data_IF_049608770941
#
_entry.id   IF_049608770941
#
_cell.length_a   1.000
_cell.length_b   1.000
_cell.length_c   1.000
_cell.angle_alpha   90.00
_cell.angle_beta   90.00
_cell.angle_gamma   90.00
#
_symmetry.space_group_name_H-M   'P 1'
#
loop_
_entity.id
_entity.type
_entity.pdbx_description
1 polymer ?
#
# COMPACT_ATOMS: atom_id res chain seq x y z
N UNK A 1 24.45 -5.76 9.59
CA UNK A 1 23.29 -4.65 9.51
C UNK A 1 22.78 -3.99 10.31
N UNK A 2 23.03 -2.44 10.14
CA UNK A 2 22.22 -1.47 11.28
C UNK A 2 21.08 -1.58 11.49
N UNK A 3 20.52 -1.52 12.55
CA UNK A 3 18.80 -2.03 12.45
C UNK A 3 18.53 -0.08 11.82
N UNK A 4 17.11 -0.55 11.26
CA UNK A 4 16.48 0.60 11.01
C UNK A 4 16.14 1.47 12.78
N UNK A 5 16.47 2.60 12.79
CA UNK A 5 16.37 3.53 13.63
C UNK A 5 15.14 3.67 14.27
N UNK A 6 14.11 3.25 15.39
CA UNK A 6 13.08 2.39 16.15
C UNK A 6 11.77 3.07 15.31
N UNK A 7 11.64 4.11 14.84
CA UNK A 7 10.47 4.44 13.98
C UNK A 7 10.87 4.46 12.35
N UNK A 8 11.71 4.02 12.04
CA UNK A 8 12.10 3.99 10.23
C UNK A 8 10.23 3.18 9.67
N UNK A 9 10.21 1.71 10.24
CA UNK A 9 8.75 1.34 9.96
C UNK A 9 7.97 2.08 10.11
N UNK A 10 7.60 2.72 11.34
CA UNK A 10 6.02 3.37 10.81
C UNK A 10 5.62 4.26 10.55
N UNK A 11 6.92 5.03 9.74
CA UNK A 11 6.86 6.16 9.69
C UNK A 11 5.91 6.37 7.90
N UNK A 12 6.08 5.13 7.18
CA UNK A 12 5.44 5.23 5.92
C UNK A 12 3.90 4.48 6.57
N UNK A 13 3.63 3.99 6.80
CA UNK A 13 1.93 3.54 7.37
C UNK A 13 1.36 4.91 7.62
N UNK A 14 2.27 5.81 8.37
CA UNK A 14 1.46 7.34 9.10
C UNK A 14 1.30 7.93 7.76
N UNK A 15 2.66 7.96 6.73
CA UNK A 15 2.09 8.68 5.47
C UNK A 15 1.12 7.97 4.21
N UNK A 16 0.62 6.74 4.77
CA UNK A 16 0.18 6.15 4.00
C UNK A 16 -1.60 6.66 4.38
N UNK A 17 -1.76 7.10 5.23
CA UNK A 17 -2.91 7.67 5.91
C UNK A 17 -3.16 9.18 4.79
N UNK A 18 -2.19 9.78 4.43
CA UNK A 18 -1.98 10.90 3.26
C UNK A 18 -3.20 10.72 2.17
N UNK A 19 -3.19 9.26 2.15
CA UNK A 19 -3.97 8.47 0.48
C UNK A 19 -5.17 8.61 0.75
N UNK A 20 -5.67 7.91 2.31
CA UNK A 20 -7.15 8.14 2.52
C UNK A 20 -7.64 9.70 2.85
N UNK A 21 -6.77 10.40 2.99
CA UNK A 21 -7.08 11.84 3.56
C UNK A 21 -7.26 12.63 2.37
N UNK A 22 -6.31 11.97 1.18
CA UNK A 22 -6.60 13.28 0.06
C UNK A 22 -7.69 12.98 -0.95
N UNK A 23 -7.91 11.51 -1.03
CA UNK A 23 -8.98 10.92 -1.50
C UNK A 23 -10.52 11.24 -1.21
N UNK A 24 -10.39 11.03 0.15
CA UNK A 24 -11.83 11.34 1.14
C UNK A 24 -12.28 13.13 0.94
N UNK A 25 -11.28 13.86 0.99
CA UNK A 25 -11.28 15.45 0.62
C UNK A 25 -12.02 15.49 -0.84
N UNK A 26 -11.16 14.55 -1.69
CA UNK A 26 -11.97 15.17 -3.36
C UNK A 26 -12.99 14.11 -3.67
N UNK A 27 -13.42 13.33 -2.73
CA UNK A 27 -14.74 12.57 -2.61
C UNK A 27 -15.75 13.34 -2.39
N UNK A 28 -15.83 14.36 -1.25
CA UNK A 28 -16.56 15.47 -0.82
C UNK A 28 -16.72 16.28 -1.82
N UNK A 29 -16.00 17.11 -1.92
CA UNK A 29 -15.41 18.31 -3.07
C UNK A 29 -15.95 17.77 -4.50
N UNK A 30 -16.13 16.64 -4.65
CA UNK A 30 -16.10 16.42 -6.30
C UNK A 30 -17.69 15.69 -6.86
N UNK A 31 -18.28 15.33 -5.63
CA UNK A 31 -19.49 14.82 -5.47
C UNK A 31 -20.31 15.71 -6.69
N UNK A 32 -20.56 14.83 -7.24
CA UNK A 32 -21.74 14.83 -8.70
C UNK A 32 -21.04 15.75 -9.47
N UNK A 33 -20.08 16.10 -9.97
CA UNK A 33 -19.10 16.44 -11.12
C UNK A 33 -18.80 15.22 -12.23
N UNK A 34 -19.41 15.30 -13.14
CA UNK A 34 -19.21 14.44 -14.55
C UNK A 34 -17.71 13.94 -14.67
N UNK A 35 -17.00 12.77 -14.03
CA UNK A 35 -15.67 12.61 -13.84
C UNK A 35 -14.67 12.75 -12.71
N UNK A 36 -15.55 13.07 -11.71
CA UNK A 36 -14.88 13.38 -10.35
C UNK A 36 -14.10 12.45 -9.93
N UNK A 37 -14.38 11.33 -9.88
CA UNK A 37 -14.04 9.96 -9.86
C UNK A 37 -12.28 9.54 -10.38
N UNK A 38 -12.44 10.03 -11.25
CA UNK A 38 -10.96 10.39 -12.02
C UNK A 38 -9.67 11.50 -10.78
N UNK A 39 -10.34 12.26 -10.23
CA UNK A 39 -9.53 13.09 -9.86
C UNK A 39 -9.45 12.77 -7.93
N UNK A 40 -10.37 12.30 -8.00
CA UNK A 40 -10.60 11.19 -6.56
C UNK A 40 -9.60 10.09 -6.21
N UNK A 41 -9.71 9.74 -7.45
CA UNK A 41 -8.41 8.69 -7.56
C UNK A 41 -7.04 9.04 -7.37
N UNK A 42 -6.84 10.52 -8.01
CA UNK A 42 -5.58 11.02 -7.73
C UNK A 42 -5.17 11.58 -6.52
N UNK A 43 -6.18 11.91 -5.66
CA UNK A 43 -5.61 11.60 -3.93
C UNK A 43 -5.06 10.06 -3.35
N UNK A 44 -5.25 9.40 -3.66
CA UNK A 44 -4.35 8.13 -3.35
C UNK A 44 -3.30 8.05 -3.54
N UNK A 45 -2.86 9.36 -4.36
CA UNK A 45 -1.40 9.13 -5.28
C UNK A 45 -0.16 9.75 -3.49
N UNK A 46 -0.64 10.45 -3.28
CA UNK A 46 -0.42 11.39 -2.52
C UNK A 46 0.49 10.61 -0.95
N UNK A 47 -0.31 9.55 -0.20
CA UNK A 47 0.85 9.09 0.39
C UNK A 47 1.59 7.85 -0.07
N UNK A 48 1.84 7.36 -1.41
CA UNK A 48 3.04 6.82 -1.95
C UNK A 48 3.86 8.05 -2.16
N UNK A 49 3.77 9.70 -2.84
CA UNK A 49 4.70 10.42 -2.92
C UNK A 49 5.48 10.89 -1.74
N UNK A 50 4.60 10.71 -0.60
CA UNK A 50 5.07 11.29 0.59
C UNK A 50 6.58 9.75 0.96
N UNK A 51 5.80 9.08 0.55
CA UNK A 51 6.78 7.87 1.50
C UNK A 51 8.24 7.75 0.73
N UNK A 52 7.89 7.80 -0.92
CA UNK A 52 9.33 7.62 -1.54
C UNK A 52 9.87 8.67 -2.00
N UNK A 53 9.50 10.03 -1.68
CA UNK A 53 10.50 10.69 -1.67
C UNK A 53 11.17 11.57 -0.76
N UNK A 54 10.35 10.82 0.69
CA UNK A 54 10.65 10.58 1.57
C UNK A 54 11.77 9.70 2.09
N UNK A 55 11.99 8.73 1.07
CA UNK A 55 12.91 7.40 1.32
C UNK A 55 12.34 6.86 2.41
N UNK A 56 10.72 6.99 2.71
CA UNK A 56 10.26 5.67 3.93
C UNK A 56 10.81 4.02 3.10
N UNK A 57 10.78 3.37 4.56
CA UNK A 57 10.99 1.85 4.14
C UNK A 57 9.16 1.40 4.04
N UNK A 58 9.04 1.53 3.18
CA UNK A 58 7.48 0.65 2.56
C UNK A 58 7.68 -0.77 1.95
N UNK A 59 6.37 -1.72 3.19
CA UNK A 59 6.83 -3.02 2.96
C UNK A 59 7.23 -3.59 1.91
N UNK A 60 6.18 -2.99 0.64
CA UNK A 60 5.91 -3.52 -0.73
C UNK A 60 7.24 -3.10 -1.65
N UNK A 61 7.68 -2.11 -1.29
CA UNK A 61 8.62 -1.65 -2.00
C UNK A 61 10.16 -1.99 -1.60
N UNK A 62 10.45 -2.56 -0.51
CA UNK A 62 11.58 -2.94 -0.17
C UNK A 62 11.85 -3.96 -0.03
N UNK A 63 11.16 -4.95 -1.11
CA UNK A 63 10.54 -6.29 -1.48
C UNK A 63 12.27 -6.78 -1.95
N UNK A 64 12.09 -6.17 -3.56
CA UNK A 64 13.27 -6.57 -4.61
C UNK A 64 14.56 -6.45 -4.14
N UNK A 65 15.12 -5.33 -3.52
CA UNK A 65 16.12 -5.30 -2.96
C UNK A 65 16.72 -6.63 -2.04
N UNK A 66 15.76 -6.53 -0.74
CA UNK A 66 16.05 -7.30 0.35
C UNK A 66 16.12 -8.94 -0.14
N UNK A 67 15.05 -9.15 -1.41
CA UNK A 67 15.49 -10.82 -1.77
C UNK A 67 15.99 -11.11 -2.75
N UNK A 68 16.73 -10.25 -3.59
CA UNK A 68 17.78 -10.88 -4.68
C UNK A 68 19.06 -11.19 -3.69
N UNK A 69 19.98 -10.66 -2.43
CA UNK A 69 20.97 -11.51 -2.00
C UNK A 69 20.23 -12.84 -1.68
N UNK A 70 19.30 -13.05 -1.31
CA UNK A 70 18.26 -13.93 -0.44
C UNK A 70 18.20 -15.39 -1.42
N UNK A 71 17.86 -14.94 -2.97
CA UNK A 71 18.19 -15.81 -3.94
C UNK A 71 19.27 -16.09 -4.64
N UNK A 72 20.08 -15.58 -4.83
CA UNK A 72 21.69 -15.83 -4.89
C UNK A 72 22.02 -16.94 -3.87
N UNK A 73 22.01 -16.48 -2.54
CA UNK A 73 22.21 -17.95 -2.05
C UNK A 73 21.38 -18.07 -1.14
N UNK A 74 20.37 -19.16 -1.48
CA UNK A 74 19.39 -19.54 -0.65
C UNK A 74 19.25 -20.51 0.49
N UNK A 75 20.07 -19.40 1.68
CA UNK A 75 19.92 -20.27 2.77
C UNK A 75 19.12 -20.41 3.83
N UNK A 76 18.70 -21.48 4.54
CA UNK A 76 17.82 -21.36 5.61
C UNK A 76 17.48 -20.07 7.10
N UNK A 77 19.26 -19.83 6.85
CA UNK A 77 19.67 -18.71 8.16
C UNK A 77 19.14 -17.09 6.53
N UNK A 78 19.12 -16.81 5.94
CA UNK A 78 19.28 -16.10 4.69
C UNK A 78 17.63 -15.60 4.87
N UNK A 79 16.67 -17.06 4.57
CA UNK A 79 15.20 -17.14 4.60
C UNK A 79 14.63 -16.47 5.98
N UNK A 80 14.81 -16.65 6.91
CA UNK A 80 15.10 -16.56 8.43
C UNK A 80 15.14 -15.05 8.69
N UNK A 81 15.98 -14.79 8.49
CA UNK A 81 16.27 -13.06 8.35
C UNK A 81 15.72 -11.98 7.12
N UNK A 82 15.22 -12.67 6.20
CA UNK A 82 14.41 -11.69 5.18
C UNK A 82 13.09 -11.88 6.09
N UNK A 83 12.41 -12.91 6.18
CA UNK A 83 11.16 -13.35 6.85
C UNK A 83 10.92 -12.34 8.12
N UNK A 84 12.21 -12.16 9.14
CA UNK A 84 12.47 -11.22 10.05
C UNK A 84 12.36 -9.86 9.76
N UNK A 85 12.96 -9.70 9.06
CA UNK A 85 12.80 -8.17 8.21
C UNK A 85 11.68 -7.89 7.61
N UNK A 86 11.13 -8.67 7.03
CA UNK A 86 9.78 -8.56 6.62
C UNK A 86 8.55 -8.43 7.79
N UNK A 87 8.52 -9.21 8.28
CA UNK A 87 8.01 -8.72 10.10
C UNK A 87 8.00 -7.63 10.34
N UNK A 88 9.03 -7.50 10.75
CA UNK A 88 9.12 -6.00 11.03
C UNK A 88 9.07 -4.88 10.63
N UNK A 89 8.96 -4.68 9.14
CA UNK A 89 8.57 -3.66 8.26
C UNK A 89 7.42 -3.66 8.33
N UNK A 90 6.75 -4.95 7.98
CA UNK A 90 5.03 -4.70 7.67
C UNK A 90 4.52 -4.58 9.03
N UNK A 91 4.69 -4.96 9.67
CA UNK A 91 4.42 -4.78 11.67
C UNK A 91 3.79 -3.29 11.97
N UNK A 92 5.30 -2.78 11.37
CA UNK A 92 5.73 -1.30 11.60
C UNK A 92 4.60 -0.24 10.53
N UNK A 93 4.50 -0.71 9.46
CA UNK A 93 3.39 -0.39 8.67
C UNK A 93 2.05 -0.44 9.03
N UNK A 94 1.81 -1.41 9.58
CA UNK A 94 -0.10 -1.69 9.98
C UNK A 94 0.22 -1.13 10.89
N UNK A 95 1.22 -0.25 12.08
CA UNK A 95 1.09 0.20 13.33
C UNK A 95 0.80 1.61 12.82
N UNK A 96 1.57 2.31 12.23
CA UNK A 96 1.48 3.48 11.60
C UNK A 96 0.21 3.88 10.45
N UNK A 97 -0.63 3.03 9.79
CA UNK A 97 -1.66 2.78 9.43
C UNK A 97 -2.61 2.96 10.38
N UNK A 98 -2.74 2.40 11.37
CA UNK A 98 -3.49 1.84 12.81
C UNK A 98 -3.73 3.41 13.02
N UNK A 99 -2.18 3.82 13.62
CA UNK A 99 -2.39 5.33 14.25
C UNK A 99 -3.26 6.33 13.23
N UNK A 100 -2.65 6.31 12.07
CA UNK A 100 -3.56 7.33 11.17
C UNK A 100 -5.33 6.91 11.46
N UNK A 101 -5.43 5.98 11.52
CA UNK A 101 -7.06 5.37 11.00
C UNK A 101 -7.67 5.67 12.07
N UNK A 102 -6.84 5.79 13.28
CA UNK A 102 -7.72 6.04 14.73
C UNK A 102 -7.54 7.16 14.97
N UNK A 103 -6.00 8.05 14.71
CA UNK A 103 -6.32 9.63 14.46
C UNK A 103 -7.70 10.47 13.90
N UNK A 104 -7.52 10.06 12.53
CA UNK A 104 -8.74 10.35 11.74
C UNK A 104 -9.96 10.16 12.20
N UNK A 105 -10.42 9.08 13.03
CA UNK A 105 -11.72 8.81 13.68
C UNK A 105 -11.91 9.82 15.21
N UNK A 106 -10.96 9.94 16.22
CA UNK A 106 -10.72 10.01 17.17
C UNK A 106 -10.77 11.82 17.26
N UNK A 107 -9.72 12.51 16.52
CA UNK A 107 -9.42 13.45 16.94
C UNK A 107 -10.22 14.10 15.96
N UNK A 108 -10.65 15.46 16.16
CA UNK A 108 -11.66 16.64 15.84
C UNK A 108 -10.85 17.17 14.66
N UNK A 109 -10.10 16.69 13.28
CA UNK A 109 -9.65 17.26 12.66
C UNK A 109 -10.28 17.33 11.30
N UNK A 110 -11.53 16.41 10.90
CA UNK A 110 -12.31 16.53 10.00
C UNK A 110 -14.01 16.80 10.32
N UNK A 111 -14.34 17.22 9.42
CA UNK A 111 -15.73 17.86 9.72
C UNK A 111 -16.80 16.12 8.97
N UNK A 112 -17.92 16.13 9.54
CA UNK A 112 -19.01 14.93 9.03
C UNK A 112 -18.63 14.17 7.76
N UNK A 113 -18.83 15.01 6.90
CA UNK A 113 -19.23 14.48 5.36
C UNK A 113 -17.88 14.27 5.18
N UNK A 114 -16.04 14.75 5.47
CA UNK A 114 -15.55 13.67 5.09
C UNK A 114 -14.90 12.27 6.09
N UNK A 115 -15.60 12.52 7.16
CA UNK A 115 -15.53 10.69 7.92
C UNK A 115 -16.94 10.10 7.43
N UNK A 116 -17.69 10.79 6.61
CA UNK A 116 -18.51 10.25 5.96
C UNK A 116 -17.73 9.38 4.21
N UNK A 117 -17.33 10.26 3.45
CA UNK A 117 -16.27 9.79 2.49
C UNK A 117 -15.95 8.99 2.90
N UNK A 118 -14.48 8.92 4.10
CA UNK A 118 -13.63 7.77 4.56
C UNK A 118 -14.39 6.26 4.48
N UNK A 119 -15.47 6.60 5.51
CA UNK A 119 -16.03 5.45 5.69
C UNK A 119 -16.69 4.97 4.06
N UNK A 120 -17.25 5.50 3.38
CA UNK A 120 -17.59 4.69 2.00
C UNK A 120 -16.66 4.29 1.27
N UNK A 121 -15.42 4.76 0.85
CA UNK A 121 -14.16 4.74 0.60
C UNK A 121 -13.58 3.36 0.88
N UNK A 122 -13.66 2.98 2.61
CA UNK A 122 -13.16 2.09 3.05
C UNK A 122 -14.31 1.12 2.63
N UNK A 123 -15.43 0.84 2.50
CA UNK A 123 -16.78 -0.12 2.43
C UNK A 123 -16.64 -0.75 1.22
N UNK A 124 -15.99 0.38 0.07
CA UNK A 124 -16.05 -0.15 -1.49
C UNK A 124 -14.57 -1.17 -1.64
N UNK A 125 -13.48 -1.17 -0.27
CA UNK A 125 -12.82 -2.12 -0.83
C UNK A 125 -13.37 -3.55 -0.44
N UNK A 126 -14.39 -3.42 0.56
CA UNK A 126 -15.04 -5.00 1.34
C UNK A 126 -15.71 -5.68 0.68
N UNK A 127 -16.52 -4.67 -0.54
CA UNK A 127 -17.25 -5.17 -1.65
C UNK A 127 -16.81 -6.85 -2.11
N UNK A 128 -14.77 -6.42 -2.22
CA UNK A 128 -14.06 -7.65 -3.08
C UNK A 128 -13.87 -8.66 -2.20
N UNK A 129 -14.60 -10.01 -2.73
CA UNK A 129 -14.23 -11.12 -1.77
C UNK A 129 -12.76 -11.24 -2.03
N UNK A 130 -12.36 -12.78 -0.95
CA UNK A 130 -10.87 -13.19 -0.50
C UNK A 130 -10.24 -13.18 -1.45
N UNK A 131 -11.18 -13.62 -2.81
CA UNK A 131 -10.24 -14.14 -3.87
C UNK A 131 -10.02 -13.37 -4.97
N UNK A 132 -11.01 -12.41 -4.67
CA UNK A 132 -10.19 -10.71 -5.44
C UNK A 132 -9.92 -9.96 -4.96
N UNK A 133 -9.70 -9.24 -3.80
CA UNK A 133 -8.97 -9.07 -3.11
C UNK A 133 -7.26 -9.59 -3.31
N UNK A 134 -7.39 -10.94 -2.99
CA UNK A 134 -5.92 -11.48 -3.84
C UNK A 134 -5.23 -11.30 -5.13
N UNK A 135 -6.46 -10.90 -6.32
CA UNK A 135 -5.91 -10.96 -7.45
C UNK A 135 -5.46 -9.64 -7.61
N UNK A 136 -6.63 -8.58 -7.25
CA UNK A 136 -6.11 -7.38 -6.96
C UNK A 136 -4.46 -7.11 -6.78
N UNK A 137 -4.51 -7.96 -5.60
CA UNK A 137 -3.30 -7.32 -5.04
C UNK A 137 -1.87 -8.09 -5.72
N UNK A 138 -2.33 -8.77 -6.48
CA UNK A 138 -1.19 -9.51 -7.81
C UNK A 138 -1.31 -7.93 -8.49
N UNK A 139 -1.76 -7.79 -9.03
CA UNK A 139 -1.93 -6.41 -10.07
C UNK A 139 -1.22 -5.32 -9.45
N UNK A 140 -1.74 -4.85 -8.54
CA UNK A 140 -1.28 -3.75 -7.71
C UNK A 140 0.05 -4.02 -7.03
N UNK A 141 0.57 -5.09 -6.52
CA UNK A 141 1.96 -5.67 -6.66
C UNK A 141 2.97 -5.32 -7.58
N UNK A 142 2.23 -5.58 -8.60
CA UNK A 142 3.05 -5.86 -10.44
C UNK A 142 3.08 -4.16 -10.13
N UNK A 143 2.16 -3.18 -10.28
CA UNK A 143 2.35 -1.90 -10.54
C UNK A 143 3.54 -1.42 -9.64
N UNK A 144 3.52 -1.75 -8.12
CA UNK A 144 4.17 -0.97 -7.28
C UNK A 144 5.44 -1.32 -8.04
N UNK A 145 5.98 -2.33 -8.32
CA UNK A 145 7.35 -2.84 -8.33
C UNK A 145 8.11 -2.67 -9.81
N UNK A 146 7.33 -2.25 -10.52
CA UNK A 146 7.68 -1.81 -12.21
C UNK A 146 7.90 -0.01 -11.77
N UNK A 147 7.07 0.40 -10.90
CA UNK A 147 7.45 1.96 -10.71
C UNK A 147 8.68 1.75 -10.26
N UNK A 148 9.25 1.15 -8.72
CA UNK A 148 10.23 1.13 -8.43
C UNK A 148 11.18 0.76 -9.46
N UNK A 149 11.26 -0.03 -10.61
CA UNK A 149 12.54 -0.35 -11.44
C UNK A 149 12.38 0.44 -12.65
N UNK A 150 11.07 1.58 -12.78
CA UNK A 150 11.39 3.06 -13.31
C UNK A 150 12.28 3.71 -12.77
N UNK A 151 12.56 3.92 -11.11
CA UNK A 151 13.49 5.09 -10.57
C UNK A 151 14.64 5.22 -11.15
N UNK A 152 15.65 4.32 -11.29
CA UNK A 152 16.72 4.49 -11.82
C UNK A 152 16.92 5.18 -12.82
N UNK A 153 16.04 5.03 -13.75
CA UNK A 153 16.34 5.55 -15.29
C UNK A 153 15.34 6.95 -15.08
N UNK A 154 14.51 7.07 -14.61
CA UNK A 154 13.35 8.13 -14.31
C UNK A 154 13.71 9.62 -14.46
N UNK A 155 14.98 9.68 -13.83
CA UNK A 155 15.51 11.19 -13.47
C UNK A 155 14.74 11.93 -12.86
N UNK A 156 14.46 13.21 -13.76
CA UNK A 156 13.23 14.36 -13.24
C UNK A 156 11.89 13.85 -13.27
N UNK A 157 11.80 12.81 -14.08
CA UNK A 157 10.18 12.54 -14.20
C UNK A 157 9.54 11.42 -12.76
N UNK A 158 10.34 11.34 -12.14
CA UNK A 158 10.21 10.55 -10.81
C UNK A 158 8.72 10.67 -10.36
N UNK A 159 8.57 11.96 -9.90
CA UNK A 159 7.22 12.63 -9.68
C UNK A 159 5.77 11.75 -10.59
N UNK A 160 5.94 11.96 -11.99
CA UNK A 160 4.85 12.01 -13.01
C UNK A 160 5.14 9.93 -12.26
N UNK A 161 5.93 9.57 -12.71
CA UNK A 161 5.72 8.24 -12.60
C UNK A 161 5.42 7.85 -11.79
N UNK A 162 5.17 7.99 -10.17
CA UNK A 162 4.52 7.85 -8.84
C UNK A 162 2.89 8.20 -9.08
N UNK A 163 2.60 8.92 -9.50
CA UNK A 163 1.26 9.64 -10.17
C UNK A 163 0.75 8.34 -10.71
N UNK A 164 1.45 8.54 -12.27
CA UNK A 164 0.33 7.77 -12.78
C UNK A 164 0.56 6.44 -12.31
N UNK A 165 1.11 5.63 -12.15
CA UNK A 165 1.30 4.25 -11.32
C UNK A 165 0.67 3.61 -10.57
N UNK A 166 0.71 4.71 -9.67
CA UNK A 166 -0.36 5.19 -8.51
C UNK A 166 -1.89 5.37 -8.28
N UNK A 167 -1.60 6.08 -9.45
CA UNK A 167 -3.67 6.50 -9.77
C UNK A 167 -3.97 5.18 -10.61
N UNK A 168 -3.27 4.67 -11.68
CA UNK A 168 -3.40 3.42 -12.18
C UNK A 168 -4.08 2.45 -11.20
N UNK A 169 -3.21 2.21 -10.09
CA UNK A 169 -3.53 1.70 -8.85
C UNK A 169 -4.79 1.40 -8.35
N UNK A 170 -5.29 2.87 -8.16
CA UNK A 170 -6.56 3.47 -7.59
C UNK A 170 -7.65 3.38 -8.61
N UNK A 171 -7.67 3.43 -9.54
CA UNK A 171 -8.93 3.37 -11.09
C UNK A 171 -8.70 1.74 -11.32
N UNK A 172 -7.92 1.31 -10.88
CA UNK A 172 -8.22 -0.33 -11.38
C UNK A 172 -9.00 -0.97 -9.81
N UNK A 173 -9.24 -0.01 -9.19
CA UNK A 173 -9.78 -0.66 -7.48
C UNK A 173 -9.46 -1.75 -7.22
N UNK A 174 -7.92 -1.83 -7.23
CA UNK A 174 -6.90 -2.66 -6.76
C UNK A 174 -6.70 -2.34 -5.29
N UNK A 175 -6.48 -3.91 -4.32
CA UNK A 175 -6.34 -3.89 -3.06
C UNK A 175 -4.76 -3.56 -2.86
N UNK A 176 -4.24 -3.09 -1.97
CA UNK A 176 -2.54 -3.28 -1.63
C UNK A 176 -2.70 -3.15 -0.08
N UNK A 177 -2.03 -4.07 0.71
CA UNK A 177 -1.75 -4.14 2.12
C UNK A 177 -1.65 -3.01 2.88
N UNK A 178 -1.06 -2.37 2.91
CA UNK A 178 -0.31 -0.65 3.54
C UNK A 178 -1.54 0.25 3.74
N UNK A 179 -1.63 0.28 2.08
CA UNK A 179 -2.67 1.38 2.23
C UNK A 179 -4.27 1.09 2.22
N UNK A 180 -4.65 -0.24 2.11
CA UNK A 180 -6.18 -0.61 2.20
C UNK A 180 -5.94 -0.96 4.18
N UNK A 181 -4.72 -1.00 4.85
CA UNK A 181 -5.04 -1.39 6.24
C UNK A 181 -5.45 0.35 6.56
N UNK A 182 -4.55 1.38 6.48
CA UNK A 182 -4.96 2.82 6.38
C UNK A 182 -6.95 2.63 6.27
N UNK A 183 -7.63 2.10 5.28
CA UNK A 183 -9.00 1.88 4.98
C UNK A 183 -9.78 0.90 6.29
N UNK A 184 -9.37 0.06 5.95
CA UNK A 184 -10.23 -1.00 6.60
C UNK A 184 -9.72 -0.94 8.52
N UNK A 185 -8.66 -0.36 8.69
CA UNK A 185 -8.36 -0.22 10.05
C UNK A 185 -9.63 1.15 10.85
N UNK A 186 -10.12 1.63 9.58
CA UNK A 186 -10.37 3.27 9.98
C UNK A 186 -12.08 2.58 10.42
N UNK A 187 -12.66 1.43 9.43
CA UNK A 187 -13.55 0.68 9.90
C UNK A 187 -13.46 0.05 10.98
N UNK A 188 -12.78 -0.56 11.76
CA UNK A 188 -12.83 -1.28 12.38
C UNK A 188 -12.59 -0.44 13.60
N UNK A 189 -12.00 0.48 13.76
CA UNK A 189 -11.92 1.71 14.55
C UNK A 189 -13.09 2.48 15.07
N UNK A 190 -13.83 2.72 14.05
CA UNK A 190 -15.55 3.31 13.97
C UNK A 190 -16.44 2.47 14.57
N UNK A 191 -16.58 1.22 14.63
CA UNK A 191 -17.32 -0.30 14.68
C UNK A 191 -18.21 -0.40 13.51
N UNK A 192 -18.07 0.08 12.69
CA UNK A 192 -18.37 -0.28 11.28
C UNK A 192 -18.06 -2.08 11.06
N UNK A 193 -16.57 -2.93 11.03
CA UNK A 193 -16.06 -3.49 11.07
C UNK A 193 -15.66 -4.10 12.32
N UNK A 194 -15.95 -5.50 12.62
CA UNK A 194 -14.84 -6.33 13.21
C UNK A 194 -13.48 -6.69 13.09
N UNK A 195 -13.13 -6.53 14.56
CA UNK A 195 -11.14 -7.38 13.64
C UNK A 195 -10.70 -8.62 13.26
N UNK A 196 -11.91 -9.19 13.27
CA UNK A 196 -11.65 -10.45 12.29
C UNK A 196 -11.11 -10.06 10.95
N UNK A 197 -12.40 -8.92 10.04
CA UNK A 197 -12.68 -9.07 9.32
C UNK A 197 -11.43 -8.06 8.90
N UNK A 198 -10.89 -7.61 9.01
CA UNK A 198 -9.60 -6.95 9.08
C UNK A 198 -8.33 -8.52 8.74
N UNK A 199 -8.22 -9.19 9.55
CA UNK A 199 -7.68 -10.25 9.46
C UNK A 199 -7.82 -10.83 7.97
N UNK A 200 -9.03 -10.99 8.11
CA UNK A 200 -10.34 -12.22 6.92
C UNK A 200 -11.62 -11.74 6.90
N UNK A 201 -11.90 -11.13 5.45
CA UNK A 201 -11.12 -11.50 3.88
C UNK A 201 -9.86 -10.45 4.00
N UNK A 202 -9.89 -9.17 4.78
CA UNK A 202 -8.98 -8.25 3.85
C UNK A 202 -7.46 -9.05 4.26
N UNK A 203 -6.85 -9.15 5.28
CA UNK A 203 -5.11 -8.64 5.36
C UNK A 203 -4.55 -9.78 4.97
N UNK A 204 -4.83 -11.26 5.12
CA UNK A 204 -4.24 -12.14 4.51
C UNK A 204 -4.50 -12.13 2.91
N UNK A 205 -5.33 -12.42 2.36
CA UNK A 205 -5.29 -12.51 0.70
C UNK A 205 -4.73 -11.36 0.21
N UNK A 206 -5.08 -10.49 0.73
CA UNK A 206 -3.95 -8.93 0.13
C UNK A 206 -2.45 -9.24 0.10
N UNK A 207 -2.30 -9.45 0.96
CA UNK A 207 -0.90 -9.64 1.91
C UNK A 207 -0.32 -10.74 1.12
N UNK A 208 -1.01 -11.58 0.75
CA UNK A 208 -0.75 -13.20 -0.24
C UNK A 208 -0.61 -12.57 -1.39
N UNK A 209 -1.48 -12.10 -2.31
CA UNK A 209 -1.28 -11.17 -3.42
C UNK A 209 -0.12 -10.41 -4.03
N UNK A 210 -0.01 -9.48 -2.73
CA UNK A 210 1.41 -8.50 -3.05
C UNK A 210 2.29 -9.64 -2.75
N UNK A 211 2.92 -10.55 -2.21
CA UNK A 211 3.75 -11.59 -2.12
C UNK A 211 4.01 -12.51 -3.14
N UNK A 212 2.88 -13.08 -3.73
CA UNK A 212 2.81 -13.86 -5.03
C UNK A 212 3.17 -13.08 -6.16
N UNK A 213 2.68 -12.27 -6.24
CA UNK A 213 3.01 -11.44 -7.63
C UNK A 213 5.04 -11.35 -7.47
N UNK A 214 5.82 -11.44 -6.23
CA UNK A 214 6.63 -11.51 -6.22
C UNK A 214 7.36 -12.41 -7.30
N UNK A 215 6.64 -13.69 -7.41
CA UNK A 215 7.61 -15.07 -8.02
C UNK A 215 7.17 -14.66 -9.69
N UNK A 216 6.48 -14.00 -10.00
CA UNK A 216 6.21 -13.71 -11.39
C UNK A 216 7.04 -12.79 -11.88
N UNK A 217 7.29 -12.10 -10.95
CA UNK A 217 7.88 -10.52 -11.34
C UNK A 217 9.71 -11.20 -11.24
N UNK A 218 9.93 -11.90 -10.11
CA UNK A 218 11.46 -12.78 -10.79
C UNK A 218 11.51 -13.25 -11.94
N UNK A 219 10.84 -14.33 -12.35
CA UNK A 219 11.20 -14.93 -13.85
C UNK A 219 10.88 -14.37 -14.77
N UNK A 220 10.12 -13.15 -15.12
CA UNK A 220 10.75 -12.30 -16.10
C UNK A 220 11.85 -10.91 -15.81
N UNK A 221 12.28 -11.44 -14.86
CA UNK A 221 13.54 -10.33 -14.39
C UNK A 221 15.16 -11.66 -14.63
N UNK A 222 14.88 -12.57 -14.89
CA UNK A 222 16.48 -13.62 -15.47
C UNK A 222 16.24 -12.99 -16.82
N UNK A 223 17.38 -12.59 -16.92
CA UNK A 223 18.13 -12.07 -18.69
C UNK A 223 18.04 -13.32 -19.58
N UNK A 224 17.24 -13.18 -20.36
CA UNK A 224 17.15 -14.36 -21.53
C UNK A 224 18.76 -14.53 -21.65
N UNK A 225 19.45 -15.48 -21.00
CA UNK A 225 20.71 -16.35 -21.69
C UNK A 225 20.62 -16.09 -23.08
N UNK A 226 21.55 -15.22 -23.17
CA UNK A 226 21.94 -14.73 -25.07
C UNK A 226 22.43 -16.35 -25.30
N UNK A 227 21.97 -16.93 -26.20
CA UNK A 227 22.77 -17.85 -26.82
C UNK A 227 24.14 -18.10 -27.33
#
# INVERSE_FOLDING_TARGET
MRWPCCGQPLRPGLSMGASLLAKGIFHVKLEGIPGGFLLENLGYTFGFIIVIMARQQLFTENTVTAVLPVMHNPTPGNIGLLMRLWSVVLAGNLIGTAVAAWAFNFMPVFDEPTRQAFVSIAEDVMKNSPTEMFANAIISGWLVATMVWMFPVAGAAKIVVIILMTWLIALADTTHIVVGSVEILYLVFNGSLPWSDFIWPFALPTLAGNIWRRDLHLRAAEPCADP
#
